data_IF_879780217187
#
_entry.id   IF_879780217187
#
_cell.length_a   1.000
_cell.length_b   1.000
_cell.length_c   1.000
_cell.angle_alpha   90.00
_cell.angle_beta   90.00
_cell.angle_gamma   90.00
#
_symmetry.space_group_name_H-M   'P 1'
#
loop_
_entity.id
_entity.type
_entity.pdbx_description
1 polymer ?
#
# COMPACT_ATOMS: atom_id res chain seq x y z
N UNK A 1 18.30 -44.27 -13.78
CA UNK A 1 19.31 -43.00 -14.60
C UNK A 1 19.49 -42.16 -13.26
N UNK A 2 20.58 -41.74 -13.11
CA UNK A 2 20.88 -41.08 -11.99
C UNK A 2 20.98 -39.77 -12.42
N UNK A 3 20.47 -38.55 -11.63
CA UNK A 3 21.15 -37.41 -11.97
C UNK A 3 21.73 -36.43 -11.18
N UNK A 4 22.75 -36.54 -11.01
CA UNK A 4 23.50 -36.24 -10.31
C UNK A 4 24.05 -34.35 -9.98
N UNK A 5 23.47 -33.84 -10.03
CA UNK A 5 23.37 -31.88 -9.83
C UNK A 5 24.98 -31.68 -8.65
N UNK A 6 25.87 -31.78 -9.84
CA UNK A 6 27.12 -31.19 -8.72
C UNK A 6 26.63 -29.62 -9.50
N UNK A 7 26.53 -29.08 -8.04
CA UNK A 7 26.98 -27.57 -7.71
C UNK A 7 28.31 -26.97 -7.24
N UNK A 8 28.90 -26.51 -8.33
CA UNK A 8 30.38 -26.10 -8.29
C UNK A 8 30.39 -24.26 -7.77
N UNK A 9 29.76 -24.40 -6.75
CA UNK A 9 30.48 -23.09 -6.05
C UNK A 9 31.83 -23.13 -5.57
N UNK A 10 32.73 -22.12 -7.23
CA UNK A 10 33.78 -21.55 -7.41
C UNK A 10 33.61 -20.18 -6.78
N UNK A 11 34.53 -20.39 -5.23
CA UNK A 11 34.81 -19.17 -4.83
C UNK A 11 36.14 -18.72 -5.11
N UNK A 12 35.58 -17.17 -5.61
CA UNK A 12 36.92 -16.43 -5.81
C UNK A 12 37.93 -16.54 -5.11
N UNK A 13 39.01 -16.67 -4.84
CA UNK A 13 40.44 -16.40 -4.50
C UNK A 13 40.41 -14.98 -4.48
N UNK A 14 40.49 -14.13 -3.39
CA UNK A 14 41.30 -12.82 -3.30
C UNK A 14 42.89 -13.13 -3.60
N UNK A 15 43.69 -13.64 -4.56
CA UNK A 15 45.19 -13.45 -4.25
C UNK A 15 44.88 -11.77 -3.81
N UNK A 16 46.71 -12.32 -2.90
CA UNK A 16 47.07 -11.22 -2.16
C UNK A 16 48.36 -10.47 -3.50
N UNK A 17 48.29 -9.22 -3.75
CA UNK A 17 49.51 -8.57 -4.60
C UNK A 17 49.83 -7.12 -4.34
N UNK A 18 50.55 -6.90 -3.03
CA UNK A 18 51.02 -5.99 -3.05
C UNK A 18 52.22 -5.44 -4.04
N UNK A 19 52.17 -4.47 -5.11
CA UNK A 19 52.91 -3.88 -5.55
C UNK A 19 52.80 -2.36 -5.92
N UNK A 20 53.66 -1.47 -4.87
CA UNK A 20 53.76 -0.16 -4.98
C UNK A 20 54.34 0.24 -6.76
N UNK A 21 53.85 0.90 -7.81
CA UNK A 21 54.40 1.39 -8.48
C UNK A 21 54.68 2.78 -8.24
N UNK A 22 55.94 3.14 -8.63
CA UNK A 22 56.92 4.22 -8.24
C UNK A 22 56.24 4.93 -9.28
N UNK A 23 55.37 6.21 -9.08
CA UNK A 23 55.06 7.20 -9.33
C UNK A 23 55.16 8.48 -8.24
N UNK A 24 56.99 8.61 -7.83
CA UNK A 24 56.76 10.10 -7.11
C UNK A 24 56.41 11.15 -7.88
N UNK A 25 55.31 11.87 -7.71
CA UNK A 25 54.70 13.42 -8.65
C UNK A 25 55.92 14.28 -7.48
N UNK A 26 56.56 14.57 -8.31
CA UNK A 26 57.67 15.55 -8.22
C UNK A 26 56.75 16.92 -8.04
N UNK A 27 56.84 17.57 -6.97
CA UNK A 27 56.83 19.03 -6.62
C UNK A 27 57.96 19.74 -7.30
N UNK A 28 58.29 20.24 -7.95
CA UNK A 28 59.56 21.18 -8.63
C UNK A 28 59.15 22.28 -7.98
N UNK A 29 59.48 22.75 -6.33
CA UNK A 29 59.78 24.03 -5.92
C UNK A 29 60.51 24.72 -6.57
N UNK A 30 59.55 25.74 -7.47
CA UNK A 30 60.29 26.60 -8.59
C UNK A 30 60.41 27.96 -7.66
N UNK A 31 61.80 28.23 -6.23
CA UNK A 31 61.54 29.33 -5.94
C UNK A 31 62.38 30.68 -6.98
N UNK A 32 61.87 31.24 -8.01
CA UNK A 32 61.92 32.43 -8.43
C UNK A 32 61.15 33.41 -8.23
N UNK A 33 60.73 34.38 -7.30
CA UNK A 33 61.49 35.28 -7.09
C UNK A 33 60.54 36.60 -8.34
N UNK A 34 60.24 37.79 -7.02
CA UNK A 34 59.58 38.91 -7.59
C UNK A 34 58.08 38.84 -7.54
N UNK A 35 57.64 39.89 -6.77
CA UNK A 35 56.61 40.38 -6.27
C UNK A 35 55.21 41.13 -7.46
N UNK A 36 54.34 39.75 -6.72
CA UNK A 36 52.97 39.71 -7.68
C UNK A 36 51.90 39.73 -6.92
N UNK A 37 51.29 41.24 -6.26
CA UNK A 37 49.73 41.75 -5.77
C UNK A 37 49.03 40.59 -5.31
N UNK A 38 49.23 40.35 -3.85
CA UNK A 38 48.34 39.37 -2.97
C UNK A 38 46.97 39.69 -3.18
N UNK A 39 46.22 39.67 -4.63
CA UNK A 39 44.65 39.57 -4.81
C UNK A 39 44.63 38.07 -4.51
N UNK A 40 44.63 37.70 -3.83
CA UNK A 40 44.63 36.20 -3.03
C UNK A 40 43.56 36.65 -2.00
N UNK A 41 42.11 36.47 -2.47
CA UNK A 41 40.94 36.34 -2.32
C UNK A 41 40.81 35.33 -1.00
N UNK A 42 41.10 35.42 0.13
CA UNK A 42 41.49 34.34 1.29
C UNK A 42 40.10 34.01 1.56
N UNK A 43 39.62 33.44 1.02
CA UNK A 43 38.48 32.82 1.56
C UNK A 43 38.06 31.65 2.76
N UNK A 44 37.74 32.32 3.72
CA UNK A 44 37.65 31.59 5.26
C UNK A 44 37.98 30.25 4.87
N UNK A 45 39.37 29.43 5.43
CA UNK A 45 38.95 27.72 5.86
C UNK A 45 37.72 27.48 6.22
N UNK A 46 37.22 26.70 5.85
CA UNK A 46 36.12 26.20 6.31
C UNK A 46 34.20 25.98 5.34
N UNK A 47 34.33 27.04 4.77
CA UNK A 47 32.78 27.50 4.03
C UNK A 47 32.90 26.24 3.25
N UNK A 48 33.42 25.50 2.64
CA UNK A 48 33.48 24.71 1.80
C UNK A 48 33.13 23.23 2.24
N UNK A 49 33.76 22.88 3.43
CA UNK A 49 32.89 21.83 4.51
C UNK A 49 31.62 22.03 4.65
N UNK A 50 31.36 23.13 5.24
CA UNK A 50 30.29 23.40 6.16
C UNK A 50 29.07 24.10 5.09
N UNK A 51 29.05 24.12 3.82
CA UNK A 51 28.15 23.97 2.40
C UNK A 51 28.07 22.82 2.49
N UNK A 52 28.64 21.62 2.35
CA UNK A 52 28.61 20.33 1.92
C UNK A 52 27.35 19.62 2.77
N UNK A 53 28.30 19.99 4.25
CA UNK A 53 27.30 19.41 5.40
C UNK A 53 25.75 19.97 5.36
N UNK A 54 25.41 21.03 4.93
CA UNK A 54 24.23 21.41 4.72
C UNK A 54 23.67 20.76 4.03
N UNK A 55 24.11 20.82 2.53
CA UNK A 55 23.95 19.94 1.59
C UNK A 55 23.10 18.77 1.74
N UNK A 56 24.04 17.72 2.25
CA UNK A 56 24.20 16.55 2.78
C UNK A 56 22.62 16.26 3.94
N UNK A 57 22.60 16.99 4.60
CA UNK A 57 21.83 17.39 5.73
C UNK A 57 19.94 17.44 5.02
N UNK A 58 20.28 18.64 4.28
CA UNK A 58 18.62 18.87 3.32
C UNK A 58 18.72 17.67 2.22
N UNK A 59 19.47 17.02 1.69
CA UNK A 59 19.55 16.04 0.88
C UNK A 59 18.49 14.55 1.75
N UNK A 60 18.58 14.61 3.02
CA UNK A 60 18.76 13.44 3.81
C UNK A 60 17.25 13.88 4.47
N UNK A 61 16.99 15.16 4.88
CA UNK A 61 15.62 15.61 5.18
C UNK A 61 14.57 15.38 4.05
N UNK A 62 14.83 15.73 2.78
CA UNK A 62 13.84 15.58 1.21
C UNK A 62 13.65 13.73 1.34
N UNK A 63 14.34 13.00 1.47
CA UNK A 63 14.76 11.29 1.50
C UNK A 63 13.84 11.33 2.81
N UNK A 64 13.74 11.47 3.80
CA UNK A 64 12.75 11.12 4.85
C UNK A 64 11.47 11.74 4.84
N UNK A 65 11.29 13.05 4.39
CA UNK A 65 10.04 13.24 3.82
C UNK A 65 9.19 12.92 2.91
N UNK A 66 10.17 12.25 1.81
CA UNK A 66 9.60 11.22 1.05
C UNK A 66 8.92 10.03 1.48
N UNK A 67 10.20 9.09 2.17
CA UNK A 67 9.67 8.41 3.01
C UNK A 67 8.59 7.71 3.60
N UNK A 68 8.58 9.09 4.41
CA UNK A 68 6.84 9.27 4.92
C UNK A 68 5.81 9.30 4.36
N UNK A 69 5.90 10.33 3.01
CA UNK A 69 4.90 10.05 2.16
C UNK A 69 4.45 8.70 1.85
N UNK A 70 6.02 8.03 0.72
CA UNK A 70 5.46 6.79 0.32
C UNK A 70 4.86 5.87 1.20
N UNK A 71 5.32 5.81 2.69
CA UNK A 71 4.40 4.61 3.76
C UNK A 71 3.39 4.78 3.38
N UNK A 72 3.07 6.20 3.98
CA UNK A 72 1.73 6.93 4.19
C UNK A 72 0.50 7.03 2.70
N UNK A 73 0.79 6.48 1.72
CA UNK A 73 0.34 6.17 0.31
C UNK A 73 0.26 4.68 0.24
N UNK A 74 1.15 4.05 0.69
CA UNK A 74 1.42 2.60 1.03
C UNK A 74 -0.01 2.38 2.09
N UNK A 75 0.28 2.52 3.09
CA UNK A 75 -0.89 2.43 3.87
C UNK A 75 -2.11 2.61 3.75
N UNK A 76 -2.55 3.65 3.06
CA UNK A 76 -3.57 4.21 2.30
C UNK A 76 -4.20 3.22 1.35
N UNK A 77 -3.78 2.99 0.20
CA UNK A 77 -3.83 2.04 -0.71
C UNK A 77 -4.19 0.67 -0.20
N UNK A 78 -3.37 0.08 0.70
CA UNK A 78 -3.84 -0.95 1.05
C UNK A 78 -5.19 -1.49 1.81
N UNK A 79 -5.16 -0.17 3.01
CA UNK A 79 -6.45 -0.20 3.85
C UNK A 79 -7.46 -0.48 2.65
N UNK A 80 -7.86 0.82 1.77
CA UNK A 80 -8.83 0.88 0.68
C UNK A 80 -8.95 -0.57 -0.24
N UNK A 81 -8.13 -1.09 -0.42
CA UNK A 81 -7.93 -2.63 -1.76
C UNK A 81 -8.74 -3.21 -0.28
N UNK A 82 -7.93 -3.40 1.05
CA UNK A 82 -9.19 -4.41 1.97
C UNK A 82 -10.19 -4.22 2.00
N UNK A 83 -10.85 -2.76 2.62
CA UNK A 83 -12.54 -2.40 2.74
C UNK A 83 -12.85 -2.72 1.53
N UNK A 84 -12.29 -2.84 0.38
CA UNK A 84 -13.65 -3.15 -0.91
C UNK A 84 -13.43 -4.35 -0.94
N UNK A 85 -12.26 -5.38 -0.74
CA UNK A 85 -12.65 -7.01 -0.57
C UNK A 85 -13.68 -6.96 0.58
N UNK A 86 -13.51 -7.03 1.60
CA UNK A 86 -14.38 -7.10 2.58
C UNK A 86 -16.38 -6.54 2.19
N UNK A 87 -16.30 -5.47 1.71
CA UNK A 87 -17.37 -4.90 1.32
C UNK A 87 -18.20 -5.84 0.27
N UNK A 88 -17.02 -6.40 -1.30
CA UNK A 88 -17.30 -7.44 -2.43
C UNK A 88 -17.83 -8.75 -1.43
N UNK A 89 -17.02 -9.38 -0.88
CA UNK A 89 -17.27 -10.68 0.25
C UNK A 89 -18.54 -10.60 0.75
N UNK A 90 -19.05 -9.40 1.73
CA UNK A 90 -20.21 -8.79 2.41
C UNK A 90 -21.55 -8.68 1.32
N UNK A 91 -20.89 -7.98 0.41
CA UNK A 91 -22.55 -8.24 -0.75
C UNK A 91 -22.53 -9.55 -1.29
N UNK A 92 -21.38 -10.31 -1.44
CA UNK A 92 -21.86 -11.71 -2.33
C UNK A 92 -22.67 -12.66 -1.49
N UNK A 93 -22.23 -12.50 0.26
CA UNK A 93 -22.88 -13.21 1.02
C UNK A 93 -24.42 -13.08 1.36
N UNK A 94 -24.62 -11.40 1.18
CA UNK A 94 -25.90 -10.82 1.46
C UNK A 94 -26.60 -11.30 0.28
N UNK A 95 -26.36 -11.38 -1.15
CA UNK A 95 -26.90 -11.80 -2.62
C UNK A 95 -27.31 -13.24 -2.42
N UNK A 96 -26.26 -13.99 -1.61
CA UNK A 96 -27.10 -15.65 -1.42
C UNK A 96 -27.94 -15.19 -0.58
N UNK A 97 -27.42 -14.97 0.78
CA UNK A 97 -29.00 -15.47 1.34
C UNK A 97 -30.18 -14.31 1.16
N UNK A 98 -30.35 -13.70 0.37
CA UNK A 98 -31.32 -12.99 -0.26
C UNK A 98 -32.32 -14.03 -1.47
N UNK A 99 -31.37 -14.99 -2.28
CA UNK A 99 -32.10 -16.05 -2.39
C UNK A 99 -33.05 -16.70 -1.99
N UNK A 100 -32.25 -17.04 -0.61
CA UNK A 100 -32.78 -17.65 0.29
C UNK A 100 -34.17 -16.96 1.07
N UNK A 101 -33.99 -15.78 1.29
CA UNK A 101 -35.17 -14.80 1.94
C UNK A 101 -36.35 -14.64 1.18
N UNK A 102 -35.59 -14.52 -0.19
CA UNK A 102 -36.63 -14.44 -1.14
C UNK A 102 -37.36 -15.40 -1.97
N UNK A 103 -36.88 -16.55 -1.95
CA UNK A 103 -37.97 -17.45 -2.70
C UNK A 103 -39.40 -17.80 -2.27
N UNK A 104 -39.83 -18.59 -3.13
CA UNK A 104 -41.28 -18.46 -3.27
C UNK A 104 -40.95 -19.89 -2.76
N UNK A 105 -41.89 -20.16 -1.48
CA UNK A 105 -42.09 -21.54 -0.81
C UNK A 105 -43.46 -21.97 -1.70
N UNK A 106 -43.95 -21.94 -1.74
CA UNK A 106 -45.24 -22.39 -2.62
C UNK A 106 -45.31 -22.87 -4.08
N UNK A 107 -43.48 -22.30 -4.48
CA UNK A 107 -43.13 -22.97 -6.00
C UNK A 107 -42.50 -24.02 -5.73
N UNK A 108 -42.10 -24.80 -4.68
CA UNK A 108 -41.06 -26.17 -4.01
C UNK A 108 -42.03 -26.96 -3.88
N UNK A 109 -42.20 -27.97 -4.81
CA UNK A 109 -43.09 -28.95 -4.48
C UNK A 109 -42.90 -30.30 -3.67
N UNK A 110 -41.33 -29.95 -3.44
CA UNK A 110 -41.13 -31.46 -1.79
C UNK A 110 -41.12 -30.62 -0.73
N UNK A 111 -41.83 -31.08 0.52
CA UNK A 111 -41.98 -30.81 1.77
C UNK A 111 -40.64 -30.42 2.51
N UNK A 112 -39.81 -31.24 2.32
CA UNK A 112 -38.41 -31.19 3.06
C UNK A 112 -37.63 -30.47 2.49
N UNK A 113 -37.56 -30.44 1.38
CA UNK A 113 -36.76 -28.56 0.72
C UNK A 113 -37.39 -27.62 1.12
N UNK A 114 -38.90 -27.45 1.30
CA UNK A 114 -39.30 -26.25 1.39
C UNK A 114 -39.38 -25.85 3.17
N UNK A 115 -39.23 -27.03 3.90
CA UNK A 115 -39.44 -26.83 5.39
C UNK A 115 -37.86 -26.54 5.59
N UNK A 116 -36.19 -26.92 4.67
CA UNK A 116 -35.36 -26.40 5.13
C UNK A 116 -34.87 -25.24 4.15
N UNK A 117 -35.56 -24.76 3.56
CA UNK A 117 -34.81 -23.32 3.35
C UNK A 117 -36.16 -22.23 4.22
N UNK A 118 -36.99 -22.94 4.78
CA UNK A 118 -37.57 -22.12 5.81
C UNK A 118 -37.10 -22.05 6.96
N UNK A 119 -36.30 -22.89 7.60
CA UNK A 119 -35.47 -23.30 8.60
C UNK A 119 -34.07 -22.31 8.37
N UNK A 120 -33.10 -22.44 7.28
CA UNK A 120 -32.79 -21.25 6.96
C UNK A 120 -32.60 -20.04 6.63
N UNK A 121 -33.73 -19.65 6.29
CA UNK A 121 -34.60 -18.13 6.76
C UNK A 121 -34.60 -17.55 8.40
N UNK A 122 -34.90 -18.48 8.84
CA UNK A 122 -34.78 -18.09 10.60
C UNK A 122 -33.54 -18.33 11.00
N UNK A 123 -32.82 -18.78 10.62
CA UNK A 123 -31.05 -19.07 11.12
C UNK A 123 -30.96 -17.49 10.38
N UNK A 124 -30.73 -16.96 8.91
CA UNK A 124 -30.54 -15.67 8.27
C UNK A 124 -31.24 -14.57 9.07
N UNK A 125 -32.24 -14.30 9.35
CA UNK A 125 -32.52 -13.47 10.38
C UNK A 125 -32.32 -13.41 11.65
N UNK A 126 -32.43 -14.24 12.27
CA UNK A 126 -31.52 -14.21 13.91
C UNK A 126 -30.11 -14.10 13.48
N UNK A 127 -29.40 -14.22 12.57
CA UNK A 127 -27.47 -13.55 12.64
C UNK A 127 -27.59 -11.88 11.87
N UNK A 128 -28.69 -11.66 11.68
CA UNK A 128 -29.07 -10.24 11.03
C UNK A 128 -28.97 -9.06 12.25
N UNK A 129 -30.36 -9.65 13.15
CA UNK A 129 -30.68 -9.16 14.55
C UNK A 129 -28.93 -9.01 15.48
N UNK A 130 -27.86 -9.90 15.60
CA UNK A 130 -27.04 -9.59 15.99
C UNK A 130 -25.80 -8.60 15.65
N UNK A 131 -26.09 -8.68 14.00
CA UNK A 131 -25.07 -8.29 13.43
C UNK A 131 -25.39 -6.17 13.65
N UNK A 132 -26.55 -6.19 13.69
CA UNK A 132 -27.24 -4.42 13.64
C UNK A 132 -26.76 -3.85 15.01
N UNK A 133 -26.43 -4.84 15.88
CA UNK A 133 -26.67 -4.11 17.34
C UNK A 133 -24.74 -3.90 18.13
N UNK A 134 -24.47 -4.05 16.54
CA UNK A 134 -22.92 -3.53 16.68
C UNK A 134 -22.49 -2.56 16.09
N UNK A 135 -23.55 -2.24 15.16
CA UNK A 135 -23.05 -0.88 14.43
C UNK A 135 -23.40 0.73 15.10
N UNK A 136 -22.54 1.03 15.73
CA UNK A 136 -22.43 2.19 16.52
C UNK A 136 -23.02 2.95 15.99
N UNK A 137 -23.89 4.41 16.12
CA UNK A 137 -24.77 4.81 15.32
C UNK A 137 -24.28 6.45 14.49
N UNK A 138 -24.07 5.65 13.15
CA UNK A 138 -23.37 6.96 12.41
C UNK A 138 -24.33 7.09 11.74
N UNK A 139 -24.60 8.30 12.27
CA UNK A 139 -25.78 9.03 10.80
C UNK A 139 -26.01 8.54 9.58
N UNK A 140 -27.27 7.91 8.64
CA UNK A 140 -26.95 7.38 7.41
C UNK A 140 -28.15 6.74 7.17
N UNK A 141 -29.63 8.00 6.90
CA UNK A 141 -30.36 7.77 5.83
C UNK A 141 -31.37 6.60 6.11
N UNK A 142 -32.17 6.68 6.57
CA UNK A 142 -33.75 5.71 6.67
C UNK A 142 -34.33 6.29 5.52
N UNK A 143 -33.77 5.45 4.45
CA UNK A 143 -34.32 5.34 3.15
C UNK A 143 -35.74 4.54 2.79
N UNK A 144 -36.42 6.01 3.12
CA UNK A 144 -38.15 5.84 3.32
C UNK A 144 -38.28 4.98 1.71
N UNK A 145 -38.67 3.66 1.21
CA UNK A 145 -39.40 3.20 0.23
C UNK A 145 -40.67 3.88 0.29
N UNK A 146 -41.01 5.13 -0.47
CA UNK A 146 -42.43 5.67 -0.63
C UNK A 146 -42.94 4.69 -2.08
N UNK A 147 -43.63 4.09 -2.00
CA UNK A 147 -44.92 3.62 -3.10
C UNK A 147 -44.96 4.28 -3.72
N UNK A 148 -44.82 4.14 -4.67
CA UNK A 148 -45.57 5.36 -6.25
C UNK A 148 -46.87 4.58 -6.13
N UNK A 149 -47.86 5.29 -5.67
CA UNK A 149 -49.30 4.98 -6.27
C UNK A 149 -49.43 5.65 -7.84
N UNK A 150 -49.75 4.79 -8.45
CA UNK A 150 -49.88 5.06 -9.79
C UNK A 150 -51.55 5.25 -9.72
N UNK A 151 -51.85 6.51 -9.93
CA UNK A 151 -53.42 6.71 -10.32
C UNK A 151 -53.51 6.15 -11.56
N UNK A 152 -54.57 5.70 -11.83
CA UNK A 152 -55.34 5.28 -13.12
C UNK A 152 -56.04 6.62 -13.33
N UNK A 153 -55.58 7.25 -14.42
CA UNK A 153 -56.14 8.49 -15.30
C UNK A 153 -56.53 7.53 -16.32
N UNK A 154 -57.53 7.35 -16.69
CA UNK A 154 -58.50 6.71 -17.75
C UNK A 154 -58.76 8.00 -18.33
N UNK A 155 -58.29 8.18 -19.77
CA UNK A 155 -58.71 8.89 -20.60
C UNK A 155 -59.94 8.20 -21.22
N UNK A 156 -61.31 8.54 -21.07
CA UNK A 156 -62.21 8.80 -21.53
C UNK A 156 -63.25 9.98 -21.42
#
# INVERSE_FOLDING_TARGET
MYFEVRYDFSSPSLQDESSPTPGMNSFDLNTSGEEGNFSKSRRPMGVKKAKRKQQCDDQFKKMMEQNERLIKAIVKGTSERNEIQRKKIEVQRMKEENKILFADLNSITDPACRKYIQNQRALIMSRGVQTTQHEEPGEGSRSQYRASRYQNILMF
#
